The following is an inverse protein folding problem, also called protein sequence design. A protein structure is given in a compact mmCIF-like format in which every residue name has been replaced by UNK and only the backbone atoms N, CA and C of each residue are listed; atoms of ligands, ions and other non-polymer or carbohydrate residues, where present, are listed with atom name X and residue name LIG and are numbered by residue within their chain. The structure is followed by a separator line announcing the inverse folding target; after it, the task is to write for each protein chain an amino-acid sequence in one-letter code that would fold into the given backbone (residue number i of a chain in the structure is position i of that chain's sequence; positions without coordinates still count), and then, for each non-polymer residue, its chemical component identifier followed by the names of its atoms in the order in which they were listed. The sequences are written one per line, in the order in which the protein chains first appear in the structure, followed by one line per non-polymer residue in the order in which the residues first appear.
data_IF_000196544094
#
_entry.id   IF_000196544094
#
_cell.length_a   1.000
_cell.length_b   1.000
_cell.length_c   1.000
_cell.angle_alpha   90.00
_cell.angle_beta   90.00
_cell.angle_gamma   90.00
#
_symmetry.space_group_name_H-M   'P 1'
#
loop_
_entity.id
_entity.type
_entity.pdbx_description
1 polymer ?
#
# COMPACT_ATOMS: atom_id res chain seq x y z
N UNK A 1 -15.85 6.02 12.06
CA UNK A 1 -15.87 6.97 11.24
C UNK A 1 -14.87 7.61 10.66
N UNK A 2 -13.73 7.19 10.91
CA UNK A 2 -12.51 7.77 10.48
C UNK A 2 -12.18 7.27 8.71
N UNK A 3 -12.19 5.82 9.06
CA UNK A 3 -11.71 5.28 7.62
C UNK A 3 -12.65 5.77 6.06
N UNK A 4 -13.72 6.35 6.98
CA UNK A 4 -14.37 6.96 5.43
C UNK A 4 -13.18 8.20 4.96
N UNK A 5 -12.91 8.58 5.89
CA UNK A 5 -12.13 9.93 5.95
C UNK A 5 -10.85 9.91 4.91
N UNK A 6 -9.75 8.45 5.29
CA UNK A 6 -9.18 7.89 4.26
C UNK A 6 -9.65 7.95 2.67
N UNK A 7 -10.35 7.00 2.72
CA UNK A 7 -10.92 6.57 1.46
C UNK A 7 -11.79 8.37 0.83
N UNK A 8 -12.01 9.09 1.41
CA UNK A 8 -12.63 10.60 0.70
C UNK A 8 -11.03 11.80 0.63
N UNK A 9 -10.51 11.28 1.65
CA UNK A 9 -9.08 12.00 0.96
C UNK A 9 -8.13 11.90 0.00
N UNK A 10 -7.77 10.20 -0.07
CA UNK A 10 -6.81 9.52 -0.79
C UNK A 10 -7.41 8.97 -2.13
N UNK A 11 -9.02 8.70 -1.40
CA UNK A 11 -9.33 7.81 -2.62
C UNK A 11 -10.60 8.41 -3.71
N UNK A 12 -10.90 9.84 -2.89
CA UNK A 12 -12.52 10.33 -3.52
C UNK A 12 -13.56 10.09 -3.63
N UNK A 13 -13.48 9.42 -2.41
CA UNK A 13 -14.79 8.01 -2.18
C UNK A 13 -14.90 6.81 -3.07
N UNK A 14 -14.08 6.67 -3.63
CA UNK A 14 -14.01 5.36 -4.89
C UNK A 14 -14.08 4.42 -4.31
N UNK A 15 -15.09 3.59 -4.93
CA UNK A 15 -15.18 2.09 -4.71
C UNK A 15 -14.63 0.89 -4.97
N UNK A 16 -14.18 0.14 -4.43
CA UNK A 16 -13.04 -1.20 -4.93
C UNK A 16 -13.86 -2.61 -5.16
N UNK A 17 -15.57 -2.49 -5.41
CA UNK A 17 -15.86 -3.31 -5.59
C UNK A 17 -15.30 -3.96 -7.42
N UNK A 18 -14.69 -3.45 -7.66
CA UNK A 18 -14.13 -3.55 -9.41
C UNK A 18 -12.59 -3.07 -8.60
N UNK A 19 -11.83 -3.89 -8.13
CA UNK A 19 -9.99 -3.45 -7.67
C UNK A 19 -9.18 -3.67 -9.07
N UNK A 20 -10.13 -4.09 -9.96
CA UNK A 20 -8.80 -3.62 -11.16
C UNK A 20 -8.71 -2.07 -11.32
N UNK A 21 -10.11 -2.11 -12.05
CA UNK A 21 -10.40 -0.70 -12.78
C UNK A 21 -9.80 0.40 -11.15
N UNK A 22 -10.25 0.27 -10.06
CA UNK A 22 -9.95 0.66 -8.65
C UNK A 22 -8.19 1.41 -9.01
N UNK A 23 -7.34 0.40 -9.13
CA UNK A 23 -5.83 0.17 -9.16
C UNK A 23 -5.61 0.67 -10.25
N UNK A 24 -5.95 0.53 -11.57
CA UNK A 24 -5.99 1.58 -12.67
C UNK A 24 -6.09 3.05 -12.48
N UNK A 25 -7.29 3.42 -11.94
CA UNK A 25 -7.34 4.70 -11.59
C UNK A 25 -6.46 5.72 -10.74
N UNK A 26 -5.96 4.76 -9.46
CA UNK A 26 -4.67 5.57 -8.62
C UNK A 26 -3.25 4.84 -8.51
N UNK A 27 -3.16 4.02 -9.71
CA UNK A 27 -1.71 3.86 -9.81
C UNK A 27 -0.90 4.89 -10.10
N UNK A 28 -1.87 6.41 -11.08
CA UNK A 28 -1.02 6.97 -11.66
C UNK A 28 -0.72 8.57 -10.58
N UNK A 29 -1.62 8.11 -9.14
CA UNK A 29 -1.10 9.56 -8.17
C UNK A 29 -0.58 9.10 -7.12
N UNK A 30 0.31 7.74 -7.50
CA UNK A 30 1.32 7.47 -6.35
C UNK A 30 1.01 7.17 -5.18
N UNK A 31 -0.24 6.84 -4.52
CA UNK A 31 -0.50 6.60 -3.26
C UNK A 31 -1.65 5.41 -3.26
N UNK A 32 -1.23 4.57 -4.53
CA UNK A 32 -2.16 3.35 -4.06
C UNK A 32 -1.50 2.82 -2.92
N UNK A 33 0.18 2.64 -2.92
CA UNK A 33 0.75 1.73 -2.06
C UNK A 33 0.01 1.66 -0.67
N UNK A 34 -0.66 3.22 0.04
CA UNK A 34 -1.23 3.28 1.50
C UNK A 34 -2.76 2.51 0.80
N UNK A 35 -3.21 2.43 -0.17
CA UNK A 35 -4.37 1.21 -0.18
C UNK A 35 -4.10 -0.12 -0.35
N UNK A 36 -3.02 -0.31 -0.96
CA UNK A 36 -2.45 -1.47 -0.56
C UNK A 36 -1.80 -2.18 0.63
N UNK A 37 -0.83 -1.29 1.23
CA UNK A 37 -0.61 -1.53 2.86
C UNK A 37 -1.74 -1.79 3.67
N UNK A 38 -3.08 -1.08 3.57
CA UNK A 38 -4.04 -1.16 4.34
C UNK A 38 -5.18 -2.24 3.89
N UNK A 39 -5.41 -2.83 3.58
CA UNK A 39 -5.97 -4.18 2.47
C UNK A 39 -5.31 -4.96 2.14
N UNK A 40 -4.38 -5.56 3.07
CA UNK A 40 -3.37 -6.66 2.56
C UNK A 40 -4.09 -8.24 2.32
N UNK A 41 -5.51 -8.17 3.06
CA UNK A 41 -6.03 -9.76 2.38
C UNK A 41 -6.53 -9.75 0.76
N UNK A 42 -6.37 -8.81 0.15
CA UNK A 42 -6.91 -8.19 -1.15
C UNK A 42 -6.07 -9.49 -1.94
N UNK A 43 -6.57 -9.79 -3.44
CA UNK A 43 -5.90 -10.67 -4.30
C UNK A 43 -5.10 -10.06 -5.48
N UNK A 44 -4.02 -9.32 -4.48
CA UNK A 44 -3.34 -8.06 -5.51
C UNK A 44 -2.58 -9.17 -6.63
N UNK A 45 -1.81 -10.35 -6.23
CA UNK A 45 -1.37 -11.16 -7.35
C UNK A 45 -2.39 -11.31 -8.54
N UNK A 46 -3.72 -11.38 -8.45
CA UNK A 46 -4.57 -11.26 -9.36
C UNK A 46 -4.89 -10.47 -10.47
N UNK A 47 -4.68 -8.86 -9.62
CA UNK A 47 -4.96 -7.73 -9.97
C UNK A 47 -3.88 -7.67 -11.07
N UNK A 48 -2.37 -7.58 -10.54
CA UNK A 48 -1.36 -7.86 -11.26
C UNK A 48 -1.21 -8.36 -12.80
N UNK A 49 -1.75 -9.25 -12.37
CA UNK A 49 -2.16 -10.60 -14.09
C UNK A 49 -3.02 -9.98 -14.68
N UNK A 50 -4.12 -9.17 -13.98
CA UNK A 50 -5.20 -8.45 -15.23
C UNK A 50 -4.63 -6.84 -15.90
N UNK A 51 -3.33 -6.43 -15.21
CA UNK A 51 -3.17 -5.42 -15.76
C UNK A 51 -1.95 -5.41 -16.66
N UNK A 52 -2.44 -4.41 -17.68
CA UNK A 52 -1.59 -4.12 -19.06
C UNK A 52 0.22 -3.82 -18.38
N UNK A 53 1.16 -4.28 -19.56
CA UNK A 53 2.47 -4.29 -19.53
C UNK A 53 2.95 -2.89 -18.61
N UNK A 54 1.87 -1.58 -19.06
CA UNK A 54 2.65 -0.26 -18.31
C UNK A 54 2.57 -0.18 -16.69
N UNK A 55 0.84 -0.68 -16.84
CA UNK A 55 0.48 -0.63 -15.52
C UNK A 55 0.94 -1.68 -14.46
N UNK A 56 1.43 -2.47 -14.90
CA UNK A 56 2.61 -3.60 -13.47
C UNK A 56 3.75 -2.91 -13.13
N UNK A 57 4.14 -2.07 -14.34
CA UNK A 57 5.39 -1.69 -13.49
C UNK A 57 4.99 -0.28 -12.41
N UNK A 58 3.95 0.42 -12.78
CA UNK A 58 3.91 1.09 -11.86
C UNK A 58 3.12 0.53 -10.67
N UNK A 59 2.27 -0.63 -10.64
CA UNK A 59 1.85 -1.68 -10.10
C UNK A 59 2.72 -2.06 -8.68
N UNK A 60 3.97 -2.65 -9.60
CA UNK A 60 4.96 -3.17 -8.56
C UNK A 60 5.92 -2.64 -8.26
N UNK A 61 5.98 -0.86 -8.09
CA UNK A 61 6.65 0.46 -7.72
C UNK A 61 5.66 0.66 -5.99
N UNK A 62 4.22 0.34 -6.47
CA UNK A 62 3.47 0.86 -5.64
C UNK A 62 3.75 -0.17 -4.55
N UNK A 63 3.32 -1.45 -5.20
CA UNK A 63 3.12 -2.25 -4.34
C UNK A 63 4.47 -2.81 -3.21
N UNK A 64 5.61 -2.75 -3.92
CA UNK A 64 6.68 -2.77 -2.96
C UNK A 64 6.87 -2.10 -2.23
N UNK A 65 6.69 -0.37 -2.31
CA UNK A 65 6.80 0.82 -1.11
C UNK A 65 5.69 0.30 0.08
N UNK A 66 4.24 -0.42 -0.41
CA UNK A 66 3.09 -0.43 0.45
C UNK A 66 4.12 -2.04 1.51
N UNK A 67 4.25 -3.09 0.99
CA UNK A 67 5.88 -3.50 1.81
C UNK A 67 6.45 -3.37 2.67
N UNK A 68 7.32 -2.21 1.61
CA UNK A 68 8.48 -1.94 2.94
C UNK A 68 7.78 -1.18 3.98
N UNK A 69 6.54 -0.26 3.81
CA UNK A 69 6.25 0.72 5.27
C UNK A 69 5.48 -0.69 6.05
N UNK A 70 4.77 -1.37 5.75
CA UNK A 70 3.94 -2.33 6.10
C UNK A 70 5.18 -3.34 7.62
N UNK A 71 6.48 -3.58 7.08
CA UNK A 71 7.80 -4.32 7.44
C UNK A 71 8.50 -3.32 8.07
N UNK A 72 8.95 -2.15 7.72
CA UNK A 72 9.76 -1.13 8.33
C UNK A 72 8.76 -0.32 9.45
N UNK A 73 7.58 -0.66 9.34
CA UNK A 73 6.79 0.81 10.50
C UNK A 73 5.72 -0.58 11.51
N UNK A 74 6.32 -1.77 11.62
CA UNK A 74 5.21 -2.65 12.31
C UNK A 74 5.03 -2.38 13.58
N UNK A 75 5.98 -1.64 14.28
CA UNK A 75 5.64 -1.37 15.63
C UNK A 75 4.91 -0.13 15.66
N UNK A 76 5.00 0.65 14.72
CA UNK A 76 3.84 1.64 14.37
C UNK A 76 2.59 1.32 14.32
N UNK A 77 2.41 0.31 13.57
CA UNK A 77 1.37 -0.01 12.87
C UNK A 77 0.26 -0.70 14.22
N UNK A 78 1.15 -1.42 15.18
CA UNK A 78 0.54 -1.73 16.13
C UNK A 78 0.48 -0.88 17.02
N UNK A 79 1.00 0.42 17.46
CA UNK A 79 0.39 1.35 18.19
C UNK A 79 -0.63 2.07 17.74
N UNK A 80 -1.00 2.18 16.67
CA UNK A 80 -2.23 3.20 16.15
C UNK A 80 -3.26 2.18 16.00
N UNK A 81 -2.99 0.85 15.43
CA UNK A 81 -3.98 -0.16 14.92
C UNK A 81 -4.58 -1.07 15.89
N UNK A 82 -3.71 -1.61 17.09
CA UNK A 82 -3.80 -2.48 18.03
C UNK A 82 -3.14 -3.66 17.19
N UNK A 83 -2.77 -3.88 15.87
CA UNK A 83 -2.55 -5.02 15.44
C UNK A 83 -1.55 -4.74 14.36
N UNK A 84 -0.47 -5.65 13.78
CA UNK A 84 0.22 -5.85 12.51
C UNK A 84 -0.39 -5.64 11.32
N UNK A 85 0.17 -4.85 10.75
CA UNK A 85 -0.14 -5.08 8.75
C UNK A 85 0.76 -6.20 8.49
N UNK A 86 0.50 -7.55 7.77
CA UNK A 86 1.22 -8.32 7.16
C UNK A 86 0.94 -8.66 5.72
N UNK A 87 1.65 -7.43 5.55
CA UNK A 87 1.44 -7.84 3.51
C UNK A 87 3.02 -8.86 3.35
N UNK A 88 2.62 -9.61 2.05
CA UNK A 88 3.17 -10.73 1.33
C UNK A 88 4.07 -10.18 0.43
N UNK A 89 5.42 -10.72 0.78
CA UNK A 89 6.17 -9.82 -0.63
C UNK A 89 5.73 -10.98 -2.07
N UNK A 90 5.70 -9.93 -2.85
CA UNK A 90 4.95 -10.60 -4.28
C UNK A 90 6.44 -10.41 -5.52
N UNK A 91 7.43 -9.17 -5.36
CA UNK A 91 7.99 -8.89 -6.37
C UNK A 91 9.69 -8.47 -6.18
N UNK A 92 9.90 -8.37 -4.40
CA UNK A 92 11.43 -8.55 -4.11
C UNK A 92 12.06 -9.92 -4.04
N UNK A 93 13.20 -9.85 -3.88
CA UNK A 93 14.34 -11.11 -3.23
C UNK A 93 13.68 -10.93 -2.18
N UNK A 94 14.13 -12.29 -1.30
CA UNK A 94 13.24 -13.14 0.17
C UNK A 94 13.94 -12.01 1.07
N UNK A 95 15.28 -11.57 0.74
CA UNK A 95 16.09 -10.97 1.88
C UNK A 95 16.02 -9.39 1.86
N UNK A 96 14.44 -8.90 1.06
CA UNK A 96 14.03 -7.47 1.53
C UNK A 96 13.35 -8.16 2.63
N UNK A 97 12.41 -9.42 3.23
CA UNK A 97 11.67 -9.76 3.89
C UNK A 97 12.37 -8.92 5.84
N UNK A 98 13.86 -9.47 5.38
CA UNK A 98 14.56 -9.10 6.79
C UNK A 98 15.15 -7.36 6.24
N UNK A 99 15.77 -7.07 4.99
CA UNK A 99 16.21 -5.77 4.86
C UNK A 99 15.49 -4.78 3.54
N UNK A 100 14.26 -4.61 3.92
CA UNK A 100 13.33 -4.05 2.90
C UNK A 100 14.23 -2.44 2.46
N UNK A 101 14.69 -1.47 3.31
CA UNK A 101 15.35 -0.40 3.09
C UNK A 101 16.42 -0.41 2.33
N UNK A 102 17.30 -1.86 1.80
CA UNK A 102 18.20 -1.99 0.91
C UNK A 102 17.37 -2.11 -0.71
N UNK A 103 16.55 -2.09 -0.76
CA UNK A 103 15.68 -2.33 -1.73
C UNK A 103 14.67 -1.26 -2.89
N UNK A 104 14.07 -0.39 -1.57
CA UNK A 104 13.11 0.64 -1.44
C UNK A 104 13.83 2.13 -1.27
N UNK A 105 13.47 3.06 -2.05
CA UNK A 105 14.03 4.18 -1.51
C UNK A 105 12.29 5.10 -1.20
N UNK A 106 12.09 5.66 -0.45
CA UNK A 106 10.68 6.41 -0.33
C UNK A 106 11.53 7.86 0.38
N UNK A 107 10.47 8.61 0.36
CA UNK A 107 10.67 10.35 0.58
C UNK A 107 10.32 10.41 1.67
N UNK A 108 10.50 11.01 2.78
CA UNK A 108 10.10 12.02 3.65
C UNK A 108 8.64 11.97 3.63
N UNK A 109 7.60 12.74 2.77
CA UNK A 109 6.81 12.67 2.46
C UNK A 109 5.59 11.62 2.63
N UNK A 110 6.19 10.11 2.21
CA UNK A 110 5.64 9.01 2.25
C UNK A 110 5.99 8.98 3.51
N UNK A 111 6.59 8.87 4.28
CA UNK A 111 6.48 8.38 5.86
C UNK A 111 5.60 9.54 7.12
N UNK A 112 5.45 10.86 5.84
CA UNK A 112 4.46 11.54 6.96
C UNK A 112 3.13 11.05 6.83
N UNK A 113 2.68 10.76 5.75
CA UNK A 113 1.21 9.82 4.78
C UNK A 113 1.21 9.05 5.07
N UNK A 114 2.09 7.59 5.51
CA UNK A 114 2.03 6.65 6.25
C UNK A 114 1.43 6.97 7.91
N UNK A 115 1.61 7.93 8.80
CA UNK A 115 1.53 8.20 9.95
C UNK A 115 0.12 8.83 9.63
N UNK A 116 -0.45 9.50 9.17
CA UNK A 116 -2.17 10.19 8.46
C UNK A 116 -2.52 8.72 8.58
N UNK A 117 -2.36 8.31 7.65
CA UNK A 117 -3.28 7.24 7.00
C UNK A 117 -3.41 6.17 8.17
N UNK A 118 -2.36 5.77 8.90
CA UNK A 118 -2.92 4.94 10.52
C UNK A 118 -3.62 5.95 11.44
N UNK A 119 -3.61 7.24 11.41
CA UNK A 119 -4.24 8.07 12.48
C UNK A 119 -5.95 7.97 11.80
N UNK A 120 -6.37 8.16 10.83
CA UNK A 120 -7.09 7.94 9.94
C UNK A 120 -8.04 6.54 9.86
N UNK A 121 -7.15 5.46 10.09
CA UNK A 121 -7.86 3.84 10.28
C UNK A 121 -8.15 4.00 11.51
N UNK A 122 -7.18 4.22 12.42
CA UNK A 122 -7.41 3.96 13.84
C UNK A 122 -8.76 4.69 14.61
#
# INVERSE_FOLDING_TARGET
MKRGILRKIYFQNAEDGNLEEFTVKFLQSGLLWIYIALNPKKQWNVVFKKLGRKNRLLFTREYNKAFFFTKTYRELTRLFLGKEIALKNLFLPLTAETYPDNFIKFNRSDDLRWKEALELVS
#
